data_IF_239650828163
#
_entry.id   IF_239650828163
#
_cell.length_a   1.000
_cell.length_b   1.000
_cell.length_c   1.000
_cell.angle_alpha   90.00
_cell.angle_beta   90.00
_cell.angle_gamma   90.00
#
_symmetry.space_group_name_H-M   'P 1'
#
loop_
_entity.id
_entity.type
_entity.pdbx_description
1 polymer ?
#
# COMPACT_ATOMS: atom_id res chain seq x y z
N UNK A 1 4.33 61.33 25.95
CA UNK A 1 3.57 60.86 24.64
C UNK A 1 4.52 59.63 24.31
N UNK A 2 5.09 58.73 24.38
CA UNK A 2 5.79 57.78 24.57
C UNK A 2 5.06 55.84 24.87
N UNK A 3 4.09 56.19 25.25
CA UNK A 3 3.60 54.92 25.98
C UNK A 3 2.66 53.95 24.95
N UNK A 4 1.36 54.92 23.83
CA UNK A 4 0.50 54.39 23.30
C UNK A 4 1.55 53.42 21.89
N UNK A 5 3.11 54.24 21.45
CA UNK A 5 3.81 53.70 20.58
C UNK A 5 4.08 52.50 20.94
N UNK A 6 4.43 52.18 22.53
CA UNK A 6 5.39 51.28 22.68
C UNK A 6 4.54 50.03 22.80
N UNK A 7 2.81 50.60 23.12
CA UNK A 7 1.86 49.36 23.38
C UNK A 7 1.18 48.60 21.72
N UNK A 8 1.44 49.84 20.92
CA UNK A 8 1.44 48.89 19.51
C UNK A 8 2.19 48.41 19.27
N UNK A 9 3.39 48.53 19.03
CA UNK A 9 4.43 47.51 18.81
C UNK A 9 4.39 46.61 19.76
N UNK A 10 3.97 46.11 20.73
CA UNK A 10 4.08 44.82 21.43
C UNK A 10 2.93 44.21 20.91
N UNK A 11 1.69 44.64 19.72
CA UNK A 11 0.33 44.14 19.72
C UNK A 11 1.00 43.66 18.25
N UNK A 12 1.77 44.77 17.54
CA UNK A 12 2.84 44.16 16.30
C UNK A 12 3.26 42.69 16.74
N UNK A 13 4.15 43.01 17.59
CA UNK A 13 5.20 41.61 18.02
C UNK A 13 4.19 40.31 18.05
N UNK A 14 3.42 40.43 19.05
CA UNK A 14 2.30 39.45 19.49
C UNK A 14 1.37 38.84 17.87
N UNK A 15 1.18 39.73 17.71
CA UNK A 15 0.53 39.48 16.31
C UNK A 15 1.02 38.60 15.05
N UNK A 16 2.59 38.83 15.13
CA UNK A 16 3.54 37.82 14.37
C UNK A 16 3.73 37.16 14.71
N UNK A 17 3.95 36.97 16.15
CA UNK A 17 4.16 35.39 16.50
C UNK A 17 2.60 34.64 16.05
N UNK A 18 1.86 35.36 16.44
CA UNK A 18 0.16 34.73 16.20
C UNK A 18 -0.06 33.69 14.89
N UNK A 19 0.69 34.76 13.67
CA UNK A 19 1.03 34.29 12.17
C UNK A 19 1.92 33.24 12.09
N UNK A 20 3.26 32.93 12.90
CA UNK A 20 4.02 32.14 12.51
C UNK A 20 3.64 30.86 13.23
N UNK A 21 2.60 30.49 14.66
CA UNK A 21 1.88 29.64 15.16
C UNK A 21 1.09 28.94 14.24
N UNK A 22 0.40 29.81 13.51
CA UNK A 22 -1.10 29.67 13.15
C UNK A 22 -0.48 29.26 11.47
N UNK A 23 0.48 28.91 11.06
CA UNK A 23 0.50 28.71 9.95
C UNK A 23 0.47 26.62 10.05
N UNK A 24 -0.75 26.69 8.98
CA UNK A 24 -1.60 24.91 9.00
C UNK A 24 -0.85 24.16 8.22
N UNK A 25 0.31 23.51 9.39
CA UNK A 25 0.99 22.11 8.92
C UNK A 25 0.05 21.59 7.56
N UNK A 26 0.33 21.32 6.95
CA UNK A 26 -0.10 20.73 5.81
C UNK A 26 -0.73 19.66 5.87
N UNK A 27 -1.41 19.24 6.26
CA UNK A 27 -3.01 18.27 6.60
C UNK A 27 -1.72 16.88 6.32
N UNK A 28 -0.85 16.74 7.91
CA UNK A 28 -0.09 15.55 7.63
C UNK A 28 -0.80 14.05 7.46
N UNK A 29 -0.81 13.52 6.45
CA UNK A 29 -1.59 12.70 5.62
C UNK A 29 -0.59 11.13 6.56
N UNK A 30 -1.17 10.81 7.90
CA UNK A 30 0.29 10.08 8.19
C UNK A 30 0.67 8.92 7.30
N UNK A 31 1.83 9.33 7.28
CA UNK A 31 2.31 8.66 6.12
C UNK A 31 3.47 7.65 6.96
N UNK A 32 3.39 5.83 7.24
CA UNK A 32 3.82 5.24 7.87
C UNK A 32 5.49 5.51 7.83
N UNK A 33 6.35 5.40 9.01
CA UNK A 33 7.59 5.87 9.27
C UNK A 33 8.20 4.39 8.03
N UNK A 34 9.57 4.79 7.47
CA UNK A 34 10.25 4.02 6.33
C UNK A 34 9.25 3.78 5.42
N UNK A 35 8.29 4.76 5.23
CA UNK A 35 7.27 4.72 3.52
C UNK A 35 7.83 5.94 3.37
N UNK A 36 7.46 6.50 1.86
CA UNK A 36 7.24 7.49 1.08
C UNK A 36 6.10 7.56 0.37
N UNK A 37 5.59 8.89 1.13
CA UNK A 37 4.40 8.96 0.21
C UNK A 37 3.90 9.93 -0.45
N UNK A 38 3.26 9.40 -2.12
CA UNK A 38 3.49 10.67 -3.13
C UNK A 38 1.68 10.79 -3.29
N UNK A 39 1.11 11.99 -2.98
CA UNK A 39 -0.52 12.08 -3.08
C UNK A 39 -1.36 10.72 -2.38
N UNK A 40 -1.71 9.85 -3.39
CA UNK A 40 -2.27 8.59 -2.26
C UNK A 40 -1.65 7.63 -2.94
N UNK A 41 -0.09 7.02 -3.36
CA UNK A 41 0.54 6.38 -3.40
C UNK A 41 1.36 6.27 -2.41
N UNK A 42 1.69 4.79 -1.66
CA UNK A 42 2.36 4.61 -0.35
C UNK A 42 3.85 4.11 -1.50
N UNK A 43 4.73 4.30 -1.08
CA UNK A 43 5.89 3.41 -1.34
C UNK A 43 6.50 3.01 0.15
N UNK A 44 6.91 1.88 0.33
CA UNK A 44 7.47 1.13 1.46
C UNK A 44 8.48 0.03 0.89
N UNK A 45 9.47 0.47 0.20
CA UNK A 45 10.55 -0.39 -0.68
C UNK A 45 11.23 -0.55 -0.02
N UNK A 46 12.32 -1.95 0.38
CA UNK A 46 13.24 -2.06 1.10
C UNK A 46 13.80 -1.71 2.61
N UNK A 47 12.40 -1.97 3.10
CA UNK A 47 12.31 -1.60 4.79
C UNK A 47 12.28 -2.50 5.59
N UNK A 48 12.51 -4.07 5.07
CA UNK A 48 12.54 -5.19 5.65
C UNK A 48 11.30 -5.85 6.12
N UNK A 49 10.38 -4.74 5.44
CA UNK A 49 8.89 -5.47 5.95
C UNK A 49 8.39 -7.08 6.21
N UNK A 50 8.24 -7.81 6.69
CA UNK A 50 7.59 -8.72 6.58
C UNK A 50 6.07 -9.17 6.63
N UNK A 51 5.15 -8.11 7.04
CA UNK A 51 4.52 -8.38 6.64
C UNK A 51 3.63 -6.86 6.16
N UNK A 52 2.48 -6.63 5.67
CA UNK A 52 1.79 -5.52 5.76
C UNK A 52 1.41 -4.27 6.42
N UNK A 53 2.35 -3.14 6.22
CA UNK A 53 1.66 -2.19 7.24
C UNK A 53 0.18 -2.09 7.98
N UNK A 54 -0.07 -2.03 8.78
CA UNK A 54 -1.79 -1.70 9.15
C UNK A 54 -2.47 -0.06 8.96
N UNK A 55 -0.92 0.92 9.17
CA UNK A 55 -1.13 2.09 9.38
C UNK A 55 -1.28 2.68 8.05
N UNK A 56 -1.74 1.81 6.93
CA UNK A 56 -2.24 2.41 5.81
C UNK A 56 -3.47 3.07 5.52
N UNK A 57 -3.54 4.43 4.87
CA UNK A 57 -5.08 5.64 4.79
C UNK A 57 -6.05 4.76 3.64
N UNK A 58 -7.14 4.49 4.49
CA UNK A 58 -8.30 3.68 3.34
C UNK A 58 -8.25 4.60 2.39
N UNK A 59 -8.09 5.75 1.66
CA UNK A 59 -7.64 6.68 0.48
C UNK A 59 -6.95 6.10 -0.07
N UNK A 60 -5.54 5.49 0.13
CA UNK A 60 -4.29 5.15 -0.79
C UNK A 60 -5.11 4.23 -2.13
N UNK A 61 -4.41 4.68 -3.36
CA UNK A 61 -4.69 3.89 -4.45
C UNK A 61 -3.69 2.96 -4.57
N UNK A 62 -2.24 3.35 -4.48
CA UNK A 62 -1.36 2.54 -5.09
C UNK A 62 -0.14 2.49 -3.67
N UNK A 63 0.40 0.64 -3.54
CA UNK A 63 0.76 0.27 -2.53
C UNK A 63 2.20 -0.11 -3.33
N UNK A 64 3.34 0.17 -2.86
CA UNK A 64 4.60 -0.73 -3.40
C UNK A 64 4.97 -0.73 -2.18
N UNK A 65 5.78 -2.43 -1.98
CA UNK A 65 5.81 -2.93 -0.52
C UNK A 65 7.10 -3.85 -1.59
N UNK A 66 8.15 -3.43 -2.65
CA UNK A 66 8.92 -4.17 -3.38
C UNK A 66 10.12 -3.94 -2.38
N UNK A 67 10.60 -4.98 -2.93
CA UNK A 67 12.02 -5.41 -2.24
C UNK A 67 11.88 -5.53 -0.52
N UNK A 68 10.93 -6.04 -0.52
CA UNK A 68 10.29 -6.54 1.06
C UNK A 68 11.27 -8.26 1.13
N UNK A 69 10.91 -8.53 2.74
CA UNK A 69 10.72 -9.69 3.16
C UNK A 69 9.31 -10.91 3.65
N UNK A 70 8.12 -9.99 2.94
CA UNK A 70 7.22 -10.28 2.92
C UNK A 70 7.09 -12.31 2.52
N UNK A 71 6.69 -13.33 3.25
CA UNK A 71 6.75 -14.49 3.40
C UNK A 71 5.11 -15.10 3.03
N UNK A 72 4.23 -14.62 3.43
CA UNK A 72 2.83 -14.80 3.09
C UNK A 72 1.73 -13.71 3.27
N UNK A 73 0.55 -13.93 2.23
CA UNK A 73 -0.46 -13.05 2.10
C UNK A 73 -1.34 -13.31 2.76
N UNK A 74 -2.13 -13.28 4.28
CA UNK A 74 -2.94 -13.58 4.70
C UNK A 74 -4.17 -12.92 5.00
N UNK A 75 -5.37 -13.73 4.94
CA UNK A 75 -6.93 -13.32 5.22
C UNK A 75 -6.74 -11.61 6.09
N UNK A 76 -7.23 -10.85 4.93
CA UNK A 76 -7.60 -9.59 5.74
C UNK A 76 -6.10 -8.03 5.77
N UNK A 77 -4.96 -8.81 5.25
CA UNK A 77 -3.94 -7.91 5.24
C UNK A 77 -4.11 -6.34 4.42
N UNK A 78 -4.76 -6.49 3.54
CA UNK A 78 -5.98 -5.52 2.87
C UNK A 78 -7.29 -4.79 3.47
N UNK A 79 -7.30 -4.81 4.35
CA UNK A 79 -9.02 -4.72 4.94
C UNK A 79 -8.87 -3.43 5.16
N UNK A 80 -9.43 -2.52 4.44
CA UNK A 80 -9.65 -1.07 4.84
C UNK A 80 -9.12 -0.17 3.52
N UNK A 81 -7.79 -0.86 2.61
CA UNK A 81 -7.67 -0.60 1.27
C UNK A 81 -8.77 -0.44 -0.03
N UNK A 82 -9.92 -0.27 0.40
CA UNK A 82 -10.86 -0.65 -0.50
C UNK A 82 -10.95 0.46 -2.20
N UNK A 83 -9.57 1.43 -2.05
CA UNK A 83 -9.57 2.25 -2.75
C UNK A 83 -8.32 2.43 -3.90
N UNK A 84 -7.61 0.88 -3.33
CA UNK A 84 -6.74 0.47 -4.13
C UNK A 84 -6.90 0.01 -5.22
N UNK A 85 -6.11 0.27 -6.51
CA UNK A 85 -5.98 0.57 -7.76
C UNK A 85 -5.18 -0.32 -8.16
N UNK A 86 -3.52 0.14 -8.13
CA UNK A 86 -2.20 -0.41 -7.80
C UNK A 86 -1.60 -1.00 -6.74
N UNK A 87 -1.18 -2.36 -6.35
CA UNK A 87 -0.55 -3.32 -5.56
C UNK A 87 0.86 -3.87 -6.25
N UNK A 88 2.47 -3.45 -5.58
CA UNK A 88 2.88 -4.05 -6.18
C UNK A 88 3.90 -4.77 -4.66
N UNK A 89 4.26 -6.01 -5.39
CA UNK A 89 4.71 -7.18 -4.32
C UNK A 89 5.97 -8.10 -4.94
N UNK A 90 6.29 -7.47 -6.01
CA UNK A 90 7.49 -8.22 -6.41
C UNK A 90 8.71 -8.17 -5.41
N UNK A 91 9.78 -9.19 -5.88
CA UNK A 91 10.70 -8.93 -4.88
C UNK A 91 10.93 -8.84 -3.12
N UNK A 92 9.98 -10.20 -3.56
CA UNK A 92 9.19 -10.63 -1.90
C UNK A 92 9.38 -12.33 -1.46
N UNK A 93 9.26 -12.53 -1.07
CA UNK A 93 9.48 -14.21 -0.54
C UNK A 93 8.24 -15.10 -0.56
N UNK A 94 7.21 -14.33 -0.79
CA UNK A 94 5.58 -14.96 -0.47
C UNK A 94 5.82 -16.13 -1.23
N UNK A 95 5.24 -17.53 -0.45
CA UNK A 95 5.26 -18.49 -0.72
C UNK A 95 3.83 -18.90 -1.10
N UNK A 96 3.18 -18.61 -0.14
CA UNK A 96 1.43 -18.83 0.11
C UNK A 96 0.88 -17.34 0.34
N UNK A 97 -0.54 -17.78 -0.12
CA UNK A 97 -1.63 -16.77 -0.68
C UNK A 97 -2.50 -17.27 -0.12
N UNK A 98 -3.41 -16.49 1.11
CA UNK A 98 -4.42 -16.97 1.42
C UNK A 98 -5.86 -16.78 0.20
N UNK A 99 -6.84 -17.34 0.01
CA UNK A 99 -8.13 -17.22 -0.60
C UNK A 99 -8.30 -16.00 -0.40
N UNK A 100 -8.74 -15.00 0.81
CA UNK A 100 -9.26 -14.03 1.34
C UNK A 100 -8.84 -12.83 1.80
N UNK A 101 -6.82 -13.39 1.11
CA UNK A 101 -6.43 -12.21 1.14
C UNK A 101 -6.19 -10.63 0.50
N UNK A 102 -7.30 -10.54 -0.71
CA UNK A 102 -7.78 -9.72 -1.48
C UNK A 102 -9.12 -9.22 -0.63
N UNK A 103 -9.61 -10.19 -0.46
CA UNK A 103 -11.04 -9.63 0.68
C UNK A 103 -10.73 -7.86 0.60
N UNK A 104 -12.14 -7.27 0.41
CA UNK A 104 -11.71 -6.08 0.23
C UNK A 104 -11.54 -4.71 -0.52
N UNK A 105 -10.34 -5.10 -1.21
CA UNK A 105 -9.52 -4.57 -1.96
C UNK A 105 -10.09 -4.45 -4.12
N UNK A 106 -11.65 -4.26 -3.74
CA UNK A 106 -12.77 -4.46 -4.91
C UNK A 106 -12.32 -3.40 -6.03
N UNK A 107 -11.29 -2.39 -5.57
CA UNK A 107 -10.85 -1.51 -7.08
C UNK A 107 -9.45 -1.98 -7.31
N UNK A 108 -8.99 -3.13 -7.41
CA UNK A 108 -7.65 -3.56 -7.40
C UNK A 108 -7.40 -3.60 -9.24
N UNK A 109 -6.82 -2.47 -9.78
CA UNK A 109 -6.36 -3.34 -11.26
C UNK A 109 -5.30 -3.65 -11.86
N UNK A 110 -4.28 -3.53 -10.83
CA UNK A 110 -2.99 -4.29 -10.99
C UNK A 110 -2.49 -4.71 -9.81
N UNK A 111 -2.12 -5.81 -9.97
CA UNK A 111 -1.49 -6.66 -9.34
C UNK A 111 0.15 -7.30 -9.56
N UNK A 112 1.25 -7.05 -9.05
CA UNK A 112 2.52 -7.51 -9.53
C UNK A 112 3.33 -8.29 -8.01
N UNK A 113 3.65 -9.44 -8.47
CA UNK A 113 3.76 -10.79 -7.50
C UNK A 113 5.38 -10.95 -8.32
N UNK A 114 6.03 -10.58 -9.25
CA UNK A 114 6.93 -11.24 -9.99
C UNK A 114 8.28 -11.39 -8.86
N UNK A 115 9.16 -12.33 -9.01
CA UNK A 115 10.44 -12.98 -8.21
C UNK A 115 9.87 -12.81 -7.10
N UNK A 116 8.79 -14.12 -6.87
CA UNK A 116 8.18 -14.23 -5.33
C UNK A 116 8.73 -15.95 -5.31
N UNK A 117 8.16 -16.58 -4.24
CA UNK A 117 8.13 -18.13 -4.11
C UNK A 117 7.22 -19.05 -4.14
N UNK A 118 6.07 -17.77 -5.36
CA UNK A 118 5.16 -18.66 -5.26
C UNK A 118 5.28 -20.29 -5.84
N UNK A 119 5.71 -21.14 -5.56
CA UNK A 119 5.53 -22.22 -6.00
C UNK A 119 4.23 -23.37 -6.01
N UNK A 120 3.90 -23.36 -7.19
CA UNK A 120 2.88 -24.23 -7.72
C UNK A 120 2.84 -25.85 -7.08
N UNK A 121 2.14 -25.29 -5.59
CA UNK A 121 2.17 -26.99 -4.80
C UNK A 121 0.62 -27.52 -5.14
N UNK A 122 0.67 -27.97 -6.65
CA UNK A 122 -0.52 -28.86 -6.54
C UNK A 122 0.85 -30.00 -6.81
N UNK A 123 0.51 -30.90 -5.98
CA UNK A 123 0.99 -32.44 -5.73
C UNK A 123 -0.36 -33.25 -6.33
N UNK A 124 0.03 -33.79 -7.20
CA UNK A 124 -1.39 -34.82 -7.22
C UNK A 124 -1.58 -35.24 -6.46
N UNK A 125 -3.33 -35.05 -6.18
CA UNK A 125 -3.81 -35.54 -5.02
C UNK A 125 -4.94 -34.79 -4.96
N UNK A 126 -6.15 -34.66 -5.64
CA UNK A 126 -7.23 -34.90 -5.11
C UNK A 126 -7.67 -33.27 -4.79
N UNK A 127 -7.64 -32.11 -5.20
CA UNK A 127 -8.90 -31.10 -4.99
C UNK A 127 -8.49 -29.79 -6.26
N UNK A 128 -9.54 -29.12 -6.80
CA UNK A 128 -9.60 -28.27 -7.95
C UNK A 128 -9.01 -27.10 -8.23
N UNK A 129 -8.58 -26.30 -7.02
CA UNK A 129 -7.99 -25.21 -7.75
C UNK A 129 -6.37 -24.74 -7.41
N UNK A 130 -5.53 -24.98 -8.50
CA UNK A 130 -4.41 -24.18 -8.60
C UNK A 130 -4.34 -22.67 -8.17
N UNK A 131 -3.60 -22.54 -6.70
CA UNK A 131 -3.62 -21.11 -6.25
C UNK A 131 -2.73 -20.27 -7.28
N UNK A 132 -2.21 -20.36 -8.37
CA UNK A 132 -1.42 -19.17 -9.03
C UNK A 132 -1.84 -17.97 -9.88
N UNK A 133 -3.13 -18.92 -10.99
CA UNK A 133 -4.06 -18.27 -11.68
C UNK A 133 -5.25 -18.39 -11.75
N UNK A 134 -6.24 -18.95 -11.08
CA UNK A 134 -7.81 -19.44 -10.89
C UNK A 134 -8.33 -18.76 -9.74
N UNK A 135 -7.35 -18.27 -9.12
CA UNK A 135 -8.32 -17.66 -7.82
C UNK A 135 -7.83 -15.90 -7.36
N UNK A 136 -6.60 -15.79 -8.07
CA UNK A 136 -5.98 -14.41 -7.91
C UNK A 136 -6.96 -13.46 -9.42
N UNK A 137 -6.82 -14.07 -10.57
CA UNK A 137 -7.82 -13.25 -11.67
C UNK A 137 -9.34 -13.27 -11.66
N UNK A 138 -10.05 -14.40 -11.32
CA UNK A 138 -11.58 -13.90 -11.57
C UNK A 138 -11.62 -12.81 -9.87
N UNK A 139 -10.89 -12.60 -9.09
CA UNK A 139 -10.82 -11.66 -8.07
C UNK A 139 -10.62 -10.12 -8.47
N UNK A 140 -9.80 -10.04 -9.52
CA UNK A 140 -8.83 -8.93 -9.97
C UNK A 140 -9.16 -8.61 -11.53
N UNK A 141 -9.94 -9.42 -11.99
CA UNK A 141 -10.59 -9.21 -13.56
C UNK A 141 -9.16 -9.78 -14.38
N UNK A 142 -9.40 -10.90 -14.81
CA UNK A 142 -8.48 -11.70 -16.22
C UNK A 142 -7.61 -10.51 -16.79
N UNK A 143 -8.57 -9.15 -17.41
CA UNK A 143 -7.57 -8.26 -18.41
C UNK A 143 -6.52 -7.76 -17.33
N UNK A 144 -6.52 -7.70 -15.98
CA UNK A 144 -5.92 -6.81 -15.45
C UNK A 144 -4.61 -6.92 -14.53
N UNK A 145 -4.05 -8.86 -14.41
CA UNK A 145 -2.94 -9.29 -14.28
C UNK A 145 -1.97 -9.18 -15.13
N UNK A 146 -1.38 -8.49 -15.32
CA UNK A 146 -0.05 -8.20 -16.53
C UNK A 146 0.34 -8.95 -16.98
N UNK A 147 0.77 -9.91 -17.97
CA UNK A 147 1.68 -10.99 -18.91
C UNK A 147 3.23 -10.40 -18.50
N UNK A 148 3.50 -11.24 -17.03
CA UNK A 148 4.57 -10.81 -16.71
C UNK A 148 4.92 -12.20 -15.70
N UNK A 149 4.33 -12.05 -14.64
CA UNK A 149 4.54 -13.15 -13.67
C UNK A 149 3.94 -14.55 -13.58
N UNK A 150 2.97 -14.52 -14.59
CA UNK A 150 1.64 -15.29 -15.08
C UNK A 150 1.93 -16.73 -15.95
N UNK A 151 3.37 -16.08 -16.88
CA UNK A 151 3.95 -16.35 -18.29
C UNK A 151 3.96 -17.94 -18.55
N UNK A 152 3.74 -18.75 -17.69
CA UNK A 152 3.80 -20.27 -17.50
C UNK A 152 2.71 -20.43 -17.49
N UNK A 153 1.16 -20.25 -17.06
CA UNK A 153 0.36 -20.90 -16.45
C UNK A 153 -0.78 -20.57 -17.17
N UNK A 154 -0.86 -20.13 -18.41
CA UNK A 154 -2.27 -19.61 -19.24
C UNK A 154 -1.86 -20.89 -20.83
N UNK A 155 -1.62 -21.78 -20.20
CA UNK A 155 -1.77 -22.56 -21.94
C UNK A 155 -3.71 -23.46 -21.56
N UNK A 156 -4.69 -22.37 -21.66
CA UNK A 156 -5.86 -22.77 -22.34
C UNK A 156 -6.32 -21.87 -22.83
#
# INVERSE_FOLDING_TARGET
MGSALHRRWLLLQLLVQVWLSASPTLSDRPCPKSCRCDGKIVYCESSAFRDVPKNLSGGCEGLSLRYNSLASLRAGHFLGLNHLIWLYLDHNYIATVDAMAFQGVRRLKELILSSNKITSSITRRSTPFPICATWICPTINYKHCRRGSFKDYANF
#
